data_IF_921295296795
#
_entry.id   IF_921295296795
#
_cell.length_a   1.000
_cell.length_b   1.000
_cell.length_c   1.000
_cell.angle_alpha   90.00
_cell.angle_beta   90.00
_cell.angle_gamma   90.00
#
_symmetry.space_group_name_H-M   'P 1'
#
loop_
_entity.id
_entity.type
_entity.pdbx_description
1 polymer ?
#
# COMPACT_ATOMS: atom_id res chain seq x y z
N UNK A 1 -1.94 -5.03 18.45
CA UNK A 1 -1.34 -4.78 16.55
C UNK A 1 -2.90 -3.86 16.51
N UNK A 2 -2.36 -3.60 15.14
CA UNK A 2 -3.15 -2.47 15.09
C UNK A 2 -2.90 -1.38 14.89
N UNK A 3 -1.58 -1.13 15.00
CA UNK A 3 -0.73 0.24 15.59
C UNK A 3 0.51 -0.22 14.05
N UNK A 4 0.20 0.95 13.21
CA UNK A 4 1.17 1.04 12.12
C UNK A 4 1.61 2.63 11.43
N UNK A 5 3.28 2.39 12.23
CA UNK A 5 3.86 3.91 12.05
C UNK A 5 3.37 4.79 13.00
N UNK A 6 3.09 4.32 14.39
CA UNK A 6 2.56 5.59 15.13
C UNK A 6 0.81 5.61 14.52
N UNK A 7 -0.08 5.05 14.02
CA UNK A 7 -1.33 5.29 13.74
C UNK A 7 -2.19 3.86 14.28
N UNK A 8 -3.24 4.17 14.80
CA UNK A 8 -4.28 2.86 14.93
C UNK A 8 -4.54 2.30 13.65
N UNK A 9 -4.64 1.42 13.26
CA UNK A 9 -4.94 0.42 11.91
C UNK A 9 -5.25 -1.05 11.97
N UNK A 10 -6.37 -1.54 11.63
CA UNK A 10 -6.51 -2.71 11.22
C UNK A 10 -6.49 -3.51 10.20
N UNK A 11 -5.85 -4.74 10.65
CA UNK A 11 -5.78 -5.60 8.84
C UNK A 11 -7.05 -5.84 8.68
N UNK A 12 -7.24 -5.66 6.89
CA UNK A 12 -8.64 -5.96 6.31
C UNK A 12 -8.38 -6.57 5.03
N UNK A 13 -8.77 -7.36 4.49
CA UNK A 13 -9.19 -8.25 3.34
C UNK A 13 -10.16 -7.65 2.88
N UNK A 14 -9.93 -6.91 1.20
CA UNK A 14 -10.94 -6.53 0.52
C UNK A 14 -10.79 -6.68 -0.82
N UNK A 15 -11.70 -7.70 -1.80
CA UNK A 15 -11.32 -8.00 -3.10
C UNK A 15 -11.20 -6.74 -3.77
N UNK A 16 -10.38 -7.48 -4.60
CA UNK A 16 -10.22 -5.77 -5.77
C UNK A 16 -9.43 -5.12 -5.53
N UNK A 17 -8.87 -4.75 -3.90
CA UNK A 17 -8.39 -3.20 -3.20
C UNK A 17 -7.00 -2.79 -4.20
N UNK A 18 -6.22 -3.89 -4.61
CA UNK A 18 -5.48 -3.51 -5.09
C UNK A 18 -5.17 -5.08 -6.12
N UNK A 19 -4.09 -4.96 -6.99
CA UNK A 19 -3.42 -5.90 -8.29
C UNK A 19 -1.93 -5.59 -8.45
N UNK A 20 -1.29 -6.46 -8.23
CA UNK A 20 -0.01 -6.54 -8.01
C UNK A 20 0.36 -8.07 -9.14
N UNK A 21 1.64 -7.62 -10.10
CA UNK A 21 1.75 -9.18 -11.43
C UNK A 21 2.91 -9.48 -10.68
N UNK A 22 3.56 -9.42 -9.51
CA UNK A 22 4.45 -10.36 -8.62
C UNK A 22 4.38 -11.07 -7.58
N UNK A 23 3.92 -12.23 -7.37
CA UNK A 23 3.47 -13.13 -6.19
C UNK A 23 4.48 -13.18 -5.17
N UNK A 24 5.49 -12.42 -5.70
CA UNK A 24 6.72 -13.03 -4.65
C UNK A 24 6.97 -11.67 -3.69
N UNK A 25 6.23 -11.01 -3.84
CA UNK A 25 5.98 -9.62 -2.88
C UNK A 25 4.41 -10.09 -1.78
N UNK A 26 4.76 -10.23 -0.85
CA UNK A 26 3.33 -10.19 -0.01
C UNK A 26 2.59 -9.04 -0.04
N UNK A 27 1.79 -8.91 0.18
CA UNK A 27 0.93 -7.33 0.34
C UNK A 27 -0.45 -7.81 1.62
N UNK A 28 -0.34 -7.01 2.47
CA UNK A 28 -1.07 -6.96 3.37
C UNK A 28 -1.47 -5.00 3.51
N UNK A 29 -2.92 -5.40 3.66
CA UNK A 29 -3.57 -4.49 3.92
C UNK A 29 -4.26 -3.81 5.41
N UNK A 30 -4.30 -2.55 5.96
CA UNK A 30 -4.61 -2.04 6.83
C UNK A 30 -5.24 -0.37 6.43
N UNK A 31 -6.55 -0.23 7.53
CA UNK A 31 -7.42 0.31 7.46
C UNK A 31 -7.29 1.16 8.71
N UNK A 32 -7.11 2.49 8.95
CA UNK A 32 -7.30 3.25 10.24
C UNK A 32 -8.53 2.95 10.94
N UNK A 33 -8.72 3.32 11.90
CA UNK A 33 -10.05 3.28 12.71
C UNK A 33 -11.00 4.06 12.01
N UNK A 34 -10.44 5.47 12.02
CA UNK A 34 -11.51 6.61 11.08
C UNK A 34 -11.49 6.18 10.01
N UNK A 35 -11.14 5.29 9.23
CA UNK A 35 -10.77 5.18 7.97
C UNK A 35 -11.03 6.23 7.07
N UNK A 36 -9.98 6.75 7.13
CA UNK A 36 -9.60 7.93 6.46
C UNK A 36 -8.13 7.62 5.87
N UNK A 37 -7.17 6.48 6.14
CA UNK A 37 -5.62 6.41 5.55
C UNK A 37 -6.02 4.64 5.45
N UNK A 38 -5.24 4.08 4.01
CA UNK A 38 -5.25 3.20 3.86
C UNK A 38 -3.77 2.49 4.09
N UNK A 39 -3.33 1.84 5.02
CA UNK A 39 -1.67 1.20 4.72
C UNK A 39 -1.44 0.12 3.47
N UNK A 40 -0.81 0.09 2.76
CA UNK A 40 -0.40 -1.48 2.09
C UNK A 40 1.18 -1.75 2.91
N UNK A 41 1.64 -2.62 2.93
CA UNK A 41 2.85 -3.44 3.66
C UNK A 41 3.35 -4.32 3.24
N UNK A 42 4.16 -4.40 1.71
CA UNK A 42 4.59 -4.86 0.82
C UNK A 42 5.94 -5.41 1.50
N UNK A 43 6.24 -6.91 1.11
CA UNK A 43 7.23 -7.77 1.55
C UNK A 43 7.67 -8.37 0.72
N UNK A 44 9.08 -8.98 0.46
CA UNK A 44 10.22 -9.57 0.30
C UNK A 44 10.13 -10.91 0.79
N UNK A 45 9.76 -11.84 0.64
CA UNK A 45 10.06 -12.77 1.02
C UNK A 45 10.96 -13.68 0.54
N UNK A 46 11.86 -12.93 -0.18
CA UNK A 46 12.76 -13.60 -1.29
C UNK A 46 13.84 -13.10 -0.86
N UNK A 47 15.51 -13.75 -1.06
CA UNK A 47 16.90 -13.56 -0.61
C UNK A 47 16.97 -12.59 -1.85
N UNK A 48 16.39 -12.39 -2.91
CA UNK A 48 16.58 -11.86 -4.55
C UNK A 48 15.56 -10.20 -4.29
N UNK A 49 16.29 -8.82 -4.97
CA UNK A 49 15.30 -7.96 -5.49
C UNK A 49 14.26 -8.35 -6.01
N UNK A 50 13.00 -7.79 -5.32
CA UNK A 50 11.96 -8.15 -6.42
C UNK A 50 11.14 -6.96 -6.47
N UNK A 51 10.44 -6.73 -8.32
CA UNK A 51 9.68 -6.09 -8.29
C UNK A 51 8.45 -6.31 -9.00
N UNK A 52 7.57 -4.90 -8.55
CA UNK A 52 6.11 -5.19 -8.68
C UNK A 52 5.66 -3.98 -9.43
N UNK A 53 4.39 -4.32 -10.20
CA UNK A 53 3.68 -3.17 -10.72
C UNK A 53 2.26 -3.29 -9.91
N UNK A 54 2.19 -1.71 -9.13
CA UNK A 54 0.94 -2.48 -7.95
C UNK A 54 -0.45 -1.22 -7.99
N UNK A 55 -1.21 -1.69 -8.35
CA UNK A 55 -2.49 -0.50 -8.78
C UNK A 55 -3.29 -1.24 -7.07
N UNK A 56 -4.11 0.29 -7.21
CA UNK A 56 -4.77 0.28 -5.85
C UNK A 56 -6.10 0.87 -5.91
N UNK A 57 -6.97 0.25 -5.88
CA UNK A 57 -8.36 0.36 -6.17
C UNK A 57 -9.11 1.08 -4.57
N UNK A 58 -9.35 2.19 -3.85
CA UNK A 58 -9.29 2.55 -3.03
C UNK A 58 -11.29 2.59 -2.95
N UNK A 59 -11.29 2.55 -3.97
CA UNK A 59 -13.38 2.83 -3.98
C UNK A 59 -13.68 1.28 -3.88
N UNK A 60 -13.03 0.00 -3.36
CA UNK A 60 -13.71 -0.95 -3.02
C UNK A 60 -14.03 -0.72 -1.51
N UNK A 61 -13.49 0.32 -1.01
CA UNK A 61 -13.67 0.37 0.53
C UNK A 61 -14.52 1.58 0.73
N UNK A 62 -16.23 0.96 0.59
CA UNK A 62 -17.60 1.94 0.81
C UNK A 62 -17.66 3.39 -0.30
N UNK A 63 -16.87 3.02 -1.28
CA UNK A 63 -16.49 4.25 -2.36
C UNK A 63 -15.77 5.82 -1.73
N UNK A 64 -14.75 5.29 -1.03
CA UNK A 64 -13.63 5.89 -1.00
C UNK A 64 -13.12 5.95 -1.95
N UNK A 65 -12.11 7.26 -1.89
CA UNK A 65 -11.41 7.60 -3.11
C UNK A 65 -10.01 7.77 -2.81
N UNK A 66 -8.78 7.42 -3.18
CA UNK A 66 -7.40 8.32 -2.59
C UNK A 66 -7.47 10.02 -3.22
N UNK A 67 -7.31 10.60 -1.85
CA UNK A 67 -7.51 11.94 -1.77
C UNK A 67 -6.34 13.02 -2.89
N UNK A 68 -5.02 11.57 -2.86
CA UNK A 68 -3.84 12.33 -3.87
C UNK A 68 -4.06 11.37 -4.69
N UNK A 69 -3.27 11.46 -5.83
CA UNK A 69 -2.83 10.92 -7.04
C UNK A 69 -0.91 10.17 -6.75
N UNK A 70 -1.25 10.14 -5.19
CA UNK A 70 0.49 9.51 -4.64
C UNK A 70 0.34 8.97 -3.42
N UNK A 71 1.07 8.20 -2.70
CA UNK A 71 1.25 7.34 -1.57
C UNK A 71 2.81 7.87 -1.04
N UNK A 72 2.42 7.97 0.48
CA UNK A 72 3.46 8.03 1.29
C UNK A 72 4.55 7.26 1.87
N UNK A 73 5.29 7.05 1.88
CA UNK A 73 5.87 5.90 2.92
C UNK A 73 6.93 6.74 4.19
N UNK A 74 5.74 6.28 5.07
CA UNK A 74 6.00 6.86 6.85
C UNK A 74 7.66 6.43 6.80
N UNK A 75 7.87 5.21 6.64
CA UNK A 75 9.23 5.17 7.39
C UNK A 75 10.48 6.21 7.01
N UNK A 76 10.02 6.70 5.52
CA UNK A 76 11.11 7.49 5.05
C UNK A 76 10.59 9.23 5.22
N UNK A 77 9.46 9.63 4.92
CA UNK A 77 8.71 10.30 5.06
C UNK A 77 8.66 10.87 3.37
N UNK A 78 9.02 9.87 2.47
CA UNK A 78 8.88 10.04 1.35
C UNK A 78 7.85 9.82 0.59
N UNK A 79 7.58 10.85 -0.76
CA UNK A 79 6.00 11.00 -1.32
C UNK A 79 6.49 9.65 -2.84
N UNK A 80 5.45 8.74 -2.80
CA UNK A 80 5.48 8.17 -4.16
C UNK A 80 4.50 8.35 -5.37
N UNK A 81 4.93 8.24 -6.48
CA UNK A 81 4.02 8.87 -7.20
C UNK A 81 3.36 7.74 -8.28
N UNK A 82 2.53 7.38 -8.83
CA UNK A 82 2.34 6.22 -9.95
C UNK A 82 2.60 6.85 -11.23
N UNK A 83 3.42 5.47 -11.81
CA UNK A 83 3.65 5.74 -13.39
C UNK A 83 2.52 6.46 -14.58
N UNK A 84 2.74 6.59 -15.71
CA UNK A 84 1.40 6.70 -16.19
C UNK A 84 0.58 6.20 -16.49
N UNK A 85 0.72 4.46 -16.60
CA UNK A 85 -0.54 3.77 -16.23
C UNK A 85 -1.20 4.12 -15.10
N UNK A 86 -1.03 4.58 -14.24
CA UNK A 86 -1.25 4.46 -12.95
C UNK A 86 -1.12 3.97 -11.50
N UNK A 87 -0.11 2.85 -12.23
CA UNK A 87 0.62 1.60 -11.17
C UNK A 87 1.48 2.57 -10.50
N UNK A 88 2.11 1.90 -9.10
CA UNK A 88 3.40 1.97 -8.61
C UNK A 88 4.26 1.30 -8.98
N UNK A 89 5.47 1.80 -9.10
CA UNK A 89 7.04 0.76 -9.37
C UNK A 89 7.29 0.30 -8.22
N UNK A 90 7.18 -0.40 -7.57
CA UNK A 90 8.00 -1.16 -6.51
C UNK A 90 8.61 -1.69 -6.14
N UNK A 91 9.91 -1.36 -6.25
CA UNK A 91 11.34 -2.49 -6.35
C UNK A 91 11.65 -2.98 -4.39
N UNK A 92 11.65 -3.99 -4.63
CA UNK A 92 12.51 -4.37 -2.87
C UNK A 92 13.57 -4.96 -2.97
N UNK A 93 14.63 -4.54 -1.78
CA UNK A 93 15.83 -5.65 -1.86
C UNK A 93 15.07 -7.15 -1.53
N UNK A 94 15.86 -7.66 -1.16
CA UNK A 94 16.13 -9.30 -0.44
C UNK A 94 15.22 -9.19 0.91
N UNK A 95 14.71 -9.63 1.04
CA UNK A 95 13.32 -9.45 2.08
C UNK A 95 13.54 -8.14 2.98
N UNK A 96 13.32 -6.97 1.66
CA UNK A 96 12.40 -5.88 2.45
C UNK A 96 11.23 -5.54 2.07
N UNK A 97 11.40 -4.43 3.02
CA UNK A 97 9.83 -4.32 3.64
C UNK A 97 9.56 -3.08 2.92
N UNK A 98 8.34 -2.31 2.23
CA UNK A 98 7.92 -1.12 2.42
C UNK A 98 6.10 -1.12 2.91
N UNK A 99 6.12 0.12 3.36
CA UNK A 99 4.78 0.89 3.47
C UNK A 99 4.59 2.18 2.77
N UNK A 100 3.51 1.84 2.16
CA UNK A 100 2.50 2.74 1.53
C UNK A 100 1.37 3.13 2.13
N UNK A 101 1.27 4.72 2.43
CA UNK A 101 -0.12 5.07 3.26
C UNK A 101 -0.60 6.25 2.08
N UNK A 102 -1.93 5.35 1.79
CA UNK A 102 -2.70 6.54 1.26
C UNK A 102 -3.87 7.41 1.90
N UNK A 103 -4.36 8.90 1.69
CA UNK A 103 -5.40 9.43 2.36
C UNK A 103 -6.03 8.86 1.32
N UNK A 104 -7.60 8.76 2.63
CA UNK A 104 -8.89 8.42 1.34
C UNK A 104 -9.77 9.40 1.76
N UNK A 105 -10.24 9.51 0.81
CA UNK A 105 -11.73 10.74 0.94
C UNK A 105 -12.75 9.81 0.88
N UNK A 106 -14.27 10.85 1.70
CA UNK A 106 -14.96 10.17 1.31
C UNK A 106 -15.89 10.72 -0.40
#
# INVERSE_FOLDING_TARGET
>A
PGTVYGEQANPIMVKGLFEADNTDIEILSALTTDRNRLFLILMNSTPRPQHTALTVHPAAIAGRRIGTASADDPATGRKITPGGDGAFGITLPGYGIQTLKFDLEQ
#
